data_IF_340269548322
#
_entry.id   IF_340269548322
#
_cell.length_a   1.000
_cell.length_b   1.000
_cell.length_c   1.000
_cell.angle_alpha   90.00
_cell.angle_beta   90.00
_cell.angle_gamma   90.00
#
_symmetry.space_group_name_H-M   'P 1'
#
loop_
_entity.id
_entity.type
_entity.pdbx_description
1 polymer ?
#
# COMPACT_ATOMS: atom_id res chain seq x y z
N UNK A 1 50.03 -43.25 22.29
CA UNK A 1 48.52 -43.72 21.58
C UNK A 1 47.54 -42.41 21.28
N UNK A 2 47.73 -41.82 20.00
CA UNK A 2 46.78 -40.88 19.64
C UNK A 2 46.25 -41.20 19.12
N UNK A 3 44.82 -41.18 19.39
CA UNK A 3 43.15 -41.43 18.66
C UNK A 3 42.58 -39.87 18.01
N UNK A 4 42.87 -40.35 16.51
CA UNK A 4 42.48 -39.44 15.49
C UNK A 4 41.01 -39.53 15.43
N UNK A 5 40.07 -39.11 16.90
CA UNK A 5 38.79 -38.76 15.96
C UNK A 5 38.27 -37.96 14.88
N UNK A 6 38.13 -39.03 13.89
CA UNK A 6 37.42 -38.14 12.04
C UNK A 6 36.27 -37.70 12.84
N UNK A 7 35.90 -36.22 12.70
CA UNK A 7 34.86 -35.92 12.43
C UNK A 7 34.43 -35.80 11.08
N UNK A 8 33.55 -36.73 10.60
CA UNK A 8 32.73 -36.86 9.31
C UNK A 8 31.37 -35.73 9.60
N UNK A 9 31.92 -34.52 9.08
CA UNK A 9 31.08 -33.45 8.27
C UNK A 9 30.16 -33.98 6.99
N UNK A 10 29.04 -34.44 8.23
CA UNK A 10 27.95 -34.81 7.04
C UNK A 10 27.46 -32.96 6.39
N UNK A 11 28.05 -33.22 4.92
CA UNK A 11 27.14 -32.35 4.03
C UNK A 11 26.09 -32.72 3.91
N UNK A 12 24.70 -32.06 4.20
CA UNK A 12 23.72 -32.16 3.83
C UNK A 12 23.84 -31.76 2.55
N UNK A 13 23.58 -31.91 1.08
CA UNK A 13 23.46 -31.75 0.26
C UNK A 13 21.70 -30.30 0.27
N UNK A 14 21.81 -29.53 0.20
CA UNK A 14 20.68 -28.76 0.08
C UNK A 14 20.21 -28.69 -1.63
N UNK A 15 19.09 -29.32 -1.34
CA UNK A 15 17.82 -29.88 -2.09
C UNK A 15 17.45 -28.11 -2.52
N UNK A 16 17.97 -27.87 -3.71
CA UNK A 16 17.52 -26.38 -4.79
C UNK A 16 15.83 -27.28 -5.06
N UNK A 17 14.76 -27.28 -3.84
CA UNK A 17 13.77 -27.10 -3.94
C UNK A 17 13.03 -26.32 -4.96
N UNK A 18 12.60 -26.53 -5.97
CA UNK A 18 11.18 -26.18 -6.73
C UNK A 18 10.59 -26.17 -5.32
N UNK A 19 10.13 -24.69 -5.36
CA UNK A 19 8.66 -24.68 -4.30
C UNK A 19 7.81 -24.80 -4.70
N UNK A 20 7.00 -26.40 -4.82
CA UNK A 20 5.94 -26.85 -5.22
C UNK A 20 4.78 -26.06 -4.34
N UNK A 21 3.79 -25.39 -4.28
CA UNK A 21 2.34 -24.91 -3.81
C UNK A 21 1.12 -25.99 -3.92
N UNK A 22 0.88 -26.28 -3.42
CA UNK A 22 -0.35 -26.74 -2.79
C UNK A 22 -1.36 -26.38 -2.25
N UNK A 23 -2.69 -26.55 -3.28
CA UNK A 23 -3.80 -25.81 -2.71
C UNK A 23 -4.99 -26.64 -2.08
N UNK A 24 -4.88 -27.31 -0.80
CA UNK A 24 -5.59 -28.23 -0.05
C UNK A 24 -6.78 -27.62 0.28
N UNK A 25 -7.80 -28.95 0.17
CA UNK A 25 -9.07 -28.18 0.81
C UNK A 25 -9.44 -29.35 1.90
N UNK A 26 -10.02 -29.06 3.05
CA UNK A 26 -10.24 -29.70 4.46
C UNK A 26 -11.83 -29.99 4.39
N UNK A 27 -11.78 -30.61 5.60
CA UNK A 27 -13.17 -30.97 6.06
C UNK A 27 -14.39 -29.44 5.94
N UNK A 28 -15.58 -29.34 5.70
CA UNK A 28 -16.12 -28.20 5.59
C UNK A 28 -15.68 -27.47 4.43
N UNK A 29 -14.78 -27.33 3.39
CA UNK A 29 -14.21 -27.23 2.31
C UNK A 29 -13.34 -25.80 2.84
N UNK A 30 -12.64 -25.30 3.70
CA UNK A 30 -11.73 -25.08 4.39
C UNK A 30 -10.64 -25.30 3.28
N UNK A 31 -10.02 -23.85 2.91
CA UNK A 31 -9.04 -23.79 1.90
C UNK A 31 -7.75 -23.41 2.17
N UNK A 32 -6.46 -24.41 2.39
CA UNK A 32 -4.75 -23.88 2.71
C UNK A 32 -3.82 -23.73 1.50
N UNK A 33 -3.18 -23.00 1.24
CA UNK A 33 -2.08 -23.35 0.72
C UNK A 33 -0.70 -23.66 1.36
N UNK A 34 -0.04 -24.46 0.83
CA UNK A 34 1.65 -24.91 1.65
C UNK A 34 2.31 -25.70 1.15
N UNK A 35 3.85 -25.63 1.34
CA UNK A 35 4.49 -25.89 0.93
C UNK A 35 5.11 -27.63 0.42
N UNK A 36 4.63 -28.08 1.81
CA UNK A 36 4.58 -29.57 1.46
C UNK A 36 2.91 -30.24 0.86
N UNK A 37 3.04 -31.89 0.40
CA UNK A 37 2.08 -32.54 0.15
C UNK A 37 0.44 -32.27 1.35
N UNK A 38 -0.34 -32.22 0.80
CA UNK A 38 -1.79 -31.98 1.62
C UNK A 38 -1.34 -33.15 2.52
N UNK A 39 -2.33 -33.03 4.01
CA UNK A 39 -1.89 -34.30 4.55
C UNK A 39 -3.80 -34.87 4.19
N UNK A 40 -2.81 -36.55 4.63
CA UNK A 40 -4.21 -37.73 4.07
C UNK A 40 -5.74 -36.87 4.52
N UNK A 41 -5.63 -35.92 5.51
CA UNK A 41 -7.48 -36.02 5.63
C UNK A 41 -7.55 -34.69 4.85
N UNK A 42 -6.94 -34.10 3.94
CA UNK A 42 -6.68 -32.81 2.85
C UNK A 42 -7.18 -33.98 1.76
N UNK A 43 -8.00 -33.34 0.67
CA UNK A 43 -7.76 -33.34 -0.77
C UNK A 43 -6.86 -31.99 -1.46
N UNK A 44 -5.93 -32.44 -2.01
CA UNK A 44 -5.33 -31.62 -3.01
C UNK A 44 -5.72 -31.63 -4.33
N UNK A 45 -5.80 -29.91 -4.70
CA UNK A 45 -7.10 -29.56 -5.47
C UNK A 45 -6.24 -29.24 -6.60
N UNK A 46 -5.06 -28.42 -6.27
CA UNK A 46 -3.81 -27.98 -7.47
C UNK A 46 -2.63 -27.93 -6.89
N UNK A 47 -1.63 -28.55 -7.60
CA UNK A 47 -0.22 -28.55 -7.45
C UNK A 47 0.24 -27.99 -8.57
N UNK A 48 1.49 -26.83 -8.44
CA UNK A 48 2.18 -26.00 -8.90
C UNK A 48 3.53 -25.54 -8.66
N UNK A 49 4.55 -25.54 -9.42
CA UNK A 49 5.72 -24.24 -9.18
C UNK A 49 5.74 -23.45 -8.70
N UNK A 50 6.06 -22.98 -7.87
CA UNK A 50 6.11 -21.13 -7.32
C UNK A 50 7.72 -21.32 -7.74
N UNK A 51 7.57 -20.52 -8.88
CA UNK A 51 9.05 -19.74 -9.11
C UNK A 51 8.80 -18.30 -8.86
N UNK A 52 9.85 -17.84 -7.82
CA UNK A 52 10.08 -16.60 -7.21
C UNK A 52 10.11 -15.90 -7.99
N UNK A 53 9.79 -14.61 -8.00
CA UNK A 53 10.05 -13.39 -8.57
C UNK A 53 11.28 -13.22 -8.30
N UNK A 54 11.93 -12.29 -9.34
CA UNK A 54 13.54 -12.10 -9.28
C UNK A 54 13.43 -10.91 -7.50
N UNK A 55 14.94 -10.97 -7.70
CA UNK A 55 14.91 -9.72 -5.81
C UNK A 55 14.53 -8.71 -7.10
N UNK A 56 14.45 -7.68 -6.56
CA UNK A 56 14.69 -5.92 -7.41
C UNK A 56 15.98 -5.74 -7.49
N UNK A 57 16.16 -5.18 -8.83
CA UNK A 57 17.33 -4.60 -8.74
C UNK A 57 18.16 -3.40 -8.38
N UNK A 58 19.27 -3.05 -8.17
CA UNK A 58 19.73 -1.56 -7.08
C UNK A 58 18.38 -0.79 -7.77
N UNK A 59 18.82 -0.80 -9.02
CA UNK A 59 18.27 0.72 -9.55
C UNK A 59 16.61 0.63 -9.22
N UNK A 60 16.26 -0.91 -9.21
CA UNK A 60 14.73 -0.54 -8.83
C UNK A 60 14.31 -0.07 -7.36
N UNK A 61 15.05 -0.67 -6.56
CA UNK A 61 14.85 0.05 -5.08
C UNK A 61 15.25 1.56 -5.02
N UNK A 62 15.94 2.03 -5.60
CA UNK A 62 16.43 3.29 -6.05
C UNK A 62 14.98 4.27 -6.29
N UNK A 63 14.44 3.93 -7.13
CA UNK A 63 13.58 4.06 -8.16
C UNK A 63 12.61 3.71 -7.13
N UNK A 64 11.97 3.17 -6.39
CA UNK A 64 11.09 2.95 -5.41
C UNK A 64 11.11 3.91 -4.31
N UNK A 65 12.64 4.02 -4.05
CA UNK A 65 12.78 4.95 -2.74
C UNK A 65 12.21 6.67 -3.34
N UNK A 66 12.61 6.60 -4.07
CA UNK A 66 12.78 8.16 -4.50
C UNK A 66 11.18 8.30 -4.96
N UNK A 67 10.18 7.46 -5.14
CA UNK A 67 9.18 7.40 -5.56
C UNK A 67 8.51 7.51 -4.15
N UNK A 68 8.31 6.75 -2.84
CA UNK A 68 8.18 6.86 -1.58
C UNK A 68 8.10 8.36 -0.93
N UNK A 69 9.93 8.36 -1.62
CA UNK A 69 10.02 10.25 -0.80
C UNK A 69 8.84 11.25 -0.95
N UNK A 70 8.59 11.25 -2.56
CA UNK A 70 7.96 12.33 -3.20
C UNK A 70 6.36 11.68 -2.39
N UNK A 71 5.63 10.91 -2.59
CA UNK A 71 4.60 10.98 -1.84
C UNK A 71 4.54 10.44 -0.74
N UNK A 72 5.66 10.68 0.22
CA UNK A 72 5.59 11.42 1.67
C UNK A 72 5.75 12.06 1.91
N UNK A 73 6.43 13.37 0.94
CA UNK A 73 6.58 14.68 1.01
C UNK A 73 5.56 15.47 0.92
N UNK A 74 4.72 14.65 -0.33
CA UNK A 74 2.88 15.13 -0.72
C UNK A 74 2.16 14.84 0.07
N UNK A 75 1.95 14.06 0.49
CA UNK A 75 1.30 13.50 1.77
C UNK A 75 1.43 14.54 2.70
N UNK A 76 2.62 14.27 3.47
CA UNK A 76 2.77 15.83 4.49
C UNK A 76 2.09 16.86 4.13
N UNK A 77 2.95 18.17 2.65
CA UNK A 77 1.85 19.26 2.86
C UNK A 77 0.49 18.99 2.48
N UNK A 78 0.35 18.07 1.80
CA UNK A 78 -1.72 18.00 1.98
C UNK A 78 -2.32 18.10 3.45
N UNK A 79 -2.09 16.95 4.14
CA UNK A 79 -2.14 16.82 5.64
C UNK A 79 -1.95 18.42 6.11
N UNK A 80 -1.16 19.04 5.92
CA UNK A 80 -1.11 20.54 6.76
C UNK A 80 -2.40 21.43 5.92
N UNK A 81 -2.48 21.32 4.46
CA UNK A 81 -3.40 22.22 3.96
C UNK A 81 -5.22 21.42 4.74
N UNK A 82 -4.96 20.33 4.76
CA UNK A 82 -6.07 19.72 5.53
C UNK A 82 -6.25 19.79 6.94
N UNK A 83 -5.14 20.68 7.72
CA UNK A 83 -5.19 20.68 9.17
C UNK A 83 -5.43 19.04 9.76
N UNK A 84 -4.99 18.06 9.18
CA UNK A 84 -4.95 16.73 10.06
C UNK A 84 -3.71 16.41 10.44
N UNK A 85 -2.61 17.02 9.83
CA UNK A 85 -1.05 16.94 10.66
C UNK A 85 -1.03 17.22 12.06
N UNK A 86 -1.99 17.39 12.80
CA UNK A 86 -2.19 17.47 13.96
C UNK A 86 -3.02 16.76 14.49
N UNK A 87 -3.47 15.42 14.17
CA UNK A 87 -4.39 14.89 14.56
C UNK A 87 -3.54 13.46 14.99
N UNK A 88 -2.62 13.93 14.99
CA UNK A 88 -1.58 12.40 15.13
C UNK A 88 -1.12 12.32 16.22
N UNK A 89 -2.29 12.40 17.33
CA UNK A 89 -1.54 12.21 18.83
C UNK A 89 -2.47 10.76 18.89
N UNK A 90 -1.51 9.49 19.49
CA UNK A 90 -1.60 8.37 19.75
C UNK A 90 -2.78 7.76 20.53
N UNK A 91 -3.70 8.64 21.08
CA UNK A 91 -4.60 8.03 22.06
C UNK A 91 -5.83 8.10 21.33
N UNK A 92 -6.77 8.99 20.64
CA UNK A 92 -8.01 8.72 19.95
C UNK A 92 -7.65 8.69 18.01
N UNK A 93 -7.99 7.83 17.85
CA UNK A 93 -8.38 7.59 16.08
C UNK A 93 -9.63 8.32 16.43
N UNK A 94 -9.29 9.31 15.97
CA UNK A 94 -10.60 10.63 15.49
C UNK A 94 -10.97 10.54 14.21
N UNK A 95 -11.67 9.35 13.88
CA UNK A 95 -12.59 9.55 12.67
C UNK A 95 -13.02 10.65 12.24
N UNK A 96 -12.61 10.73 10.83
CA UNK A 96 -13.00 12.44 10.27
C UNK A 96 -14.22 12.87 10.54
N UNK A 97 -14.46 13.76 11.23
CA UNK A 97 -15.62 14.48 12.14
C UNK A 97 -15.88 15.15 10.13
N UNK A 98 -16.78 14.72 9.34
CA UNK A 98 -17.26 15.79 8.29
C UNK A 98 -18.24 16.54 9.46
N UNK A 99 -17.78 17.42 10.00
CA UNK A 99 -18.45 18.95 9.85
C UNK A 99 -19.25 19.39 8.87
N UNK A 100 -20.76 18.99 8.73
CA UNK A 100 -21.23 19.52 8.36
C UNK A 100 -21.55 21.10 8.42
N UNK A 101 -21.00 22.17 8.42
CA UNK A 101 -21.21 23.18 8.79
C UNK A 101 -22.09 24.00 8.07
N UNK A 102 -23.52 24.44 9.11
CA UNK A 102 -24.44 24.72 8.57
C UNK A 102 -24.61 26.10 7.91
N UNK A 103 -23.51 27.32 7.92
CA UNK A 103 -23.43 28.20 8.20
C UNK A 103 -21.95 28.64 6.64
N UNK A 104 -21.63 28.16 5.31
CA UNK A 104 -20.98 28.50 4.79
C UNK A 104 -21.14 28.63 3.51
N UNK A 105 -22.36 29.87 2.65
CA UNK A 105 -22.45 29.73 1.30
C UNK A 105 -21.40 30.39 0.35
N UNK A 106 -20.66 31.33 1.47
CA UNK A 106 -19.38 31.30 0.49
C UNK A 106 -18.55 30.06 0.25
N UNK A 107 -18.51 28.62 1.15
CA UNK A 107 -17.50 27.82 1.52
C UNK A 107 -18.12 26.72 0.38
N UNK A 108 -19.46 26.87 0.05
CA UNK A 108 -19.86 25.82 -0.72
C UNK A 108 -20.40 26.78 -2.52
N UNK A 109 -19.72 28.34 -2.51
CA UNK A 109 -19.60 28.65 -3.82
C UNK A 109 -18.31 28.43 -4.33
N UNK A 110 -17.32 28.41 -3.38
CA UNK A 110 -16.09 27.69 -3.71
C UNK A 110 -15.97 26.65 -4.50
N UNK A 111 -16.25 25.91 -3.46
CA UNK A 111 -16.61 24.25 -4.13
C UNK A 111 -17.12 23.98 -5.44
N UNK A 112 -18.21 24.42 -5.53
CA UNK A 112 -19.15 24.31 -6.90
C UNK A 112 -18.59 24.92 -8.21
N UNK A 113 -17.54 26.21 -7.58
CA UNK A 113 -17.16 27.09 -8.44
C UNK A 113 -15.76 26.46 -9.21
N UNK A 114 -14.64 25.61 -8.02
CA UNK A 114 -13.91 24.58 -8.60
C UNK A 114 -14.45 23.62 -8.98
N UNK A 115 -15.46 22.94 -8.81
CA UNK A 115 -16.17 21.49 -9.37
C UNK A 115 -16.48 21.84 -10.74
N UNK A 116 -16.92 23.43 -11.28
CA UNK A 116 -17.09 23.99 -12.66
C UNK A 116 -15.82 23.85 -13.43
N UNK A 117 -15.30 24.03 -12.99
CA UNK A 117 -13.90 24.97 -14.10
C UNK A 117 -12.77 23.38 -13.76
N UNK A 118 -12.43 22.74 -12.93
CA UNK A 118 -11.39 21.57 -12.91
C UNK A 118 -12.19 20.51 -13.49
N UNK A 119 -13.51 19.75 -13.09
CA UNK A 119 -14.19 18.52 -12.77
C UNK A 119 -14.71 18.28 -13.98
N UNK A 120 -15.91 19.40 -14.07
CA UNK A 120 -17.38 19.38 -14.98
C UNK A 120 -16.73 19.65 -16.47
N UNK A 121 -15.97 20.20 -16.76
CA UNK A 121 -15.46 19.97 -17.92
C UNK A 121 -13.69 19.67 -17.92
N UNK A 122 -13.87 18.63 -18.31
CA UNK A 122 -13.00 17.71 -18.81
C UNK A 122 -11.90 17.98 -19.34
N UNK A 123 -11.94 18.70 -21.11
CA UNK A 123 -11.38 19.24 -21.55
C UNK A 123 -10.73 20.52 -21.04
N UNK A 124 -11.21 21.36 -19.87
CA UNK A 124 -10.88 22.80 -19.21
C UNK A 124 -9.22 22.43 -19.30
N UNK A 125 -8.47 22.98 -20.27
CA UNK A 125 -6.85 23.63 -19.92
C UNK A 125 -6.87 24.07 -18.56
N UNK A 126 -6.89 24.23 -17.84
CA UNK A 126 -6.95 24.92 -16.79
C UNK A 126 -5.21 24.95 -16.38
N UNK A 127 -4.91 26.12 -15.99
CA UNK A 127 -2.99 26.52 -15.73
C UNK A 127 -3.06 25.59 -14.16
N UNK A 128 -1.54 25.25 -14.15
CA UNK A 128 -1.57 24.98 -12.54
C UNK A 128 -1.84 25.67 -12.05
N UNK A 129 -1.19 27.05 -12.40
CA UNK A 129 -1.13 28.34 -11.36
C UNK A 129 -2.51 28.82 -11.17
N UNK A 130 -3.83 28.70 -11.76
CA UNK A 130 -5.11 28.92 -11.28
C UNK A 130 -5.71 28.03 -11.08
N UNK A 131 -5.20 26.40 -11.26
CA UNK A 131 -5.97 25.24 -10.09
C UNK A 131 -5.29 25.45 -8.72
N UNK A 132 -4.54 25.66 -8.58
CA UNK A 132 -3.67 26.48 -7.42
C UNK A 132 -4.64 27.49 -6.51
N UNK A 133 -4.56 28.37 -7.27
CA UNK A 133 -5.43 29.41 -6.55
C UNK A 133 -6.92 28.96 -6.49
N UNK A 134 -7.83 28.50 -7.31
CA UNK A 134 -8.84 27.63 -6.73
C UNK A 134 -8.83 26.81 -5.81
N UNK A 135 -8.13 25.79 -5.69
CA UNK A 135 -7.90 25.14 -3.96
C UNK A 135 -7.67 26.09 -3.00
N UNK A 136 -7.11 27.19 -3.32
CA UNK A 136 -6.67 28.18 -2.22
C UNK A 136 -7.78 28.96 -1.55
N UNK A 137 -8.47 29.22 -2.53
CA UNK A 137 -9.65 30.06 -2.49
C UNK A 137 -10.77 29.06 -1.65
N UNK A 138 -10.96 27.92 -1.94
CA UNK A 138 -11.81 26.76 -1.17
C UNK A 138 -10.76 26.79 0.18
N UNK A 139 -9.84 26.67 0.26
CA UNK A 139 -9.42 26.09 1.74
C UNK A 139 -9.49 28.41 2.59
N UNK A 140 -9.33 29.30 1.40
CA UNK A 140 -9.51 30.35 2.50
C UNK A 140 -11.45 30.58 3.03
N UNK A 141 -12.09 29.94 1.88
CA UNK A 141 -13.71 30.21 2.45
C UNK A 141 -14.25 29.65 3.45
N UNK A 142 -13.37 28.06 3.17
CA UNK A 142 -14.32 26.93 4.05
C UNK A 142 -13.01 27.18 5.40
N UNK A 143 -12.50 27.71 6.19
CA UNK A 143 -11.48 27.62 7.61
C UNK A 143 -13.05 28.31 8.39
#
# INVERSE_FOLDING_TARGET
MIRLAAVLVLLAPGVAGAQQVYKCVGGGGAISYQSEPCAASQRAVKAWDATPEAPPSNEELWRRHRAQRRAAAESAYLSRLAGTDRLRSPSVASGAIVRVERDSSQCDYWRQERQRQLYDNPNAQVSAQHRSWLHMKVAEACK
#
